data_IF_401528398564
#
_entry.id   IF_401528398564
#
_cell.length_a   1.000
_cell.length_b   1.000
_cell.length_c   1.000
_cell.angle_alpha   90.00
_cell.angle_beta   90.00
_cell.angle_gamma   90.00
#
_symmetry.space_group_name_H-M   'P 1'
#
loop_
_entity.id
_entity.type
_entity.pdbx_description
1 polymer ?
#
# COMPACT_ATOMS: atom_id res chain seq x y z
N UNK A 1 -23.43 -20.13 -1.60
CA UNK A 1 -23.09 -20.51 -3.14
C UNK A 1 -21.23 -20.81 -2.57
N UNK A 2 -20.81 -21.79 -1.59
CA UNK A 2 -19.59 -22.32 -0.73
C UNK A 2 -18.25 -22.20 -1.44
N UNK A 3 -18.34 -22.40 -2.47
CA UNK A 3 -17.11 -22.21 -3.83
C UNK A 3 -17.28 -20.71 -3.97
N UNK A 4 -18.21 -19.99 -4.67
CA UNK A 4 -17.70 -18.34 -4.42
C UNK A 4 -17.50 -17.61 -3.00
N UNK A 5 -18.08 -17.60 -2.23
CA UNK A 5 -17.49 -17.46 -0.96
C UNK A 5 -16.41 -17.65 -0.45
N UNK A 6 -15.81 -18.70 -0.63
CA UNK A 6 -14.47 -18.91 -0.47
C UNK A 6 -13.23 -18.39 -1.59
N UNK A 7 -13.59 -18.34 -2.85
CA UNK A 7 -13.11 -17.57 -3.56
C UNK A 7 -12.89 -15.48 -3.44
N UNK A 8 -14.03 -15.18 -3.12
CA UNK A 8 -13.95 -14.01 -3.03
C UNK A 8 -13.19 -13.88 -1.49
N UNK A 9 -13.28 -14.15 -0.48
CA UNK A 9 -12.41 -14.62 1.12
C UNK A 9 -10.75 -14.52 -0.06
N UNK A 10 -10.36 -15.76 -0.29
CA UNK A 10 -8.99 -15.73 -1.03
C UNK A 10 -8.90 -14.83 -1.54
N UNK A 11 -9.94 -13.80 -2.46
CA UNK A 11 -8.98 -12.82 -3.51
C UNK A 11 -8.62 -11.64 -2.80
N UNK A 12 -9.75 -11.03 -1.48
CA UNK A 12 -9.46 -10.28 -0.59
C UNK A 12 -8.05 -10.45 -0.08
N UNK A 13 -8.32 -11.38 0.85
CA UNK A 13 -7.10 -11.72 1.72
C UNK A 13 -5.23 -11.48 0.70
N UNK A 14 -5.59 -12.48 -0.24
CA UNK A 14 -4.48 -12.15 -1.37
C UNK A 14 -4.11 -10.74 -1.63
N UNK A 15 -5.20 -9.71 -2.12
CA UNK A 15 -4.77 -8.04 -2.41
C UNK A 15 -4.93 -7.77 -1.25
N UNK A 16 -5.26 -8.26 -0.03
CA UNK A 16 -4.43 -7.68 1.68
C UNK A 16 -3.15 -7.56 1.77
N UNK A 17 -2.59 -8.97 1.31
CA UNK A 17 -1.44 -9.01 1.41
C UNK A 17 -0.56 -8.05 0.55
N UNK A 18 -0.71 -8.10 -0.39
CA UNK A 18 -0.10 -7.17 -1.37
C UNK A 18 -0.23 -5.59 -1.09
N UNK A 19 -1.09 -5.44 -0.46
CA UNK A 19 -1.51 -3.94 -0.31
C UNK A 19 -0.56 -3.61 1.34
N UNK A 20 -0.10 -4.13 1.84
CA UNK A 20 0.13 -4.54 3.45
C UNK A 20 2.16 -4.81 2.86
N UNK A 21 2.55 -4.96 1.78
CA UNK A 21 3.91 -5.00 1.50
C UNK A 21 4.16 -3.84 0.73
N UNK A 22 3.34 -3.36 0.02
CA UNK A 22 3.36 -1.73 -0.09
C UNK A 22 3.58 -0.94 0.56
N UNK A 23 2.76 -1.02 1.40
CA UNK A 23 2.76 -0.22 2.95
C UNK A 23 4.18 -0.68 3.34
N UNK A 24 5.16 -1.72 3.36
CA UNK A 24 6.13 -2.15 4.06
C UNK A 24 7.59 -1.45 3.45
N UNK A 25 7.17 -1.08 1.93
CA UNK A 25 8.33 -0.79 0.76
C UNK A 25 8.14 0.79 1.40
N UNK A 26 7.02 1.46 1.23
CA UNK A 26 7.14 2.64 1.77
C UNK A 26 7.44 3.17 2.90
N UNK A 27 7.31 2.63 3.99
CA UNK A 27 7.79 2.77 5.18
C UNK A 27 9.65 2.22 5.00
N UNK A 28 9.65 1.53 4.34
CA UNK A 28 11.35 1.32 3.85
C UNK A 28 11.91 2.50 3.57
N UNK A 29 11.31 2.45 2.99
CA UNK A 29 11.90 3.44 1.88
C UNK A 29 11.82 4.69 2.46
N UNK A 30 10.87 5.41 3.29
CA UNK A 30 10.38 6.68 3.93
C UNK A 30 12.32 6.96 5.11
N UNK A 31 11.99 5.19 5.71
CA UNK A 31 12.81 5.52 7.09
C UNK A 31 14.30 5.61 6.09
N UNK A 32 14.92 4.75 5.18
CA UNK A 32 16.13 5.01 4.34
C UNK A 32 16.46 6.36 4.17
N UNK A 33 15.08 6.95 3.78
CA UNK A 33 15.57 8.35 3.15
C UNK A 33 16.29 9.60 4.21
N UNK A 34 16.28 9.38 5.51
CA UNK A 34 16.66 10.14 6.56
C UNK A 34 18.61 9.51 7.22
N UNK A 35 18.94 7.98 6.43
CA UNK A 35 19.86 7.67 6.35
C UNK A 35 21.24 7.72 5.63
N UNK A 36 21.86 8.09 6.06
CA UNK A 36 23.08 8.67 4.61
C UNK A 36 23.27 6.67 4.35
N UNK A 37 22.63 6.03 3.51
CA UNK A 37 22.95 4.78 2.85
C UNK A 37 23.28 5.05 1.97
N UNK A 38 23.95 3.74 0.77
CA UNK A 38 24.31 3.59 -0.85
C UNK A 38 22.96 4.18 -1.12
N UNK A 39 23.00 4.85 -2.47
CA UNK A 39 21.94 5.24 -2.97
C UNK A 39 21.90 4.31 -3.77
N UNK A 40 21.82 3.06 -4.47
CA UNK A 40 21.78 2.30 -5.57
C UNK A 40 20.51 1.06 -4.45
N UNK A 41 20.72 1.05 -2.94
CA UNK A 41 20.07 0.72 -1.75
C UNK A 41 18.69 1.33 -1.76
N UNK A 42 18.76 2.61 -1.69
CA UNK A 42 17.81 4.25 -1.35
C UNK A 42 17.05 3.90 -2.68
N UNK A 43 17.57 3.60 -3.57
CA UNK A 43 16.74 3.53 -5.04
C UNK A 43 15.52 2.60 -5.44
N UNK A 44 16.59 1.26 -4.81
CA UNK A 44 16.10 -0.19 -4.94
C UNK A 44 14.58 0.01 -4.36
N UNK A 45 14.66 0.42 -3.00
CA UNK A 45 13.49 0.63 -2.11
C UNK A 45 12.27 1.55 -2.56
N UNK A 46 12.99 2.68 -3.05
CA UNK A 46 12.33 4.31 -3.26
C UNK A 46 11.53 3.27 -4.48
N UNK A 47 11.87 2.88 -5.56
CA UNK A 47 11.37 1.77 -6.82
C UNK A 47 10.30 1.24 -6.83
N UNK A 48 10.51 0.40 -5.55
CA UNK A 48 9.30 -0.45 -4.73
C UNK A 48 8.22 0.66 -4.33
N UNK A 49 8.37 1.64 -3.22
CA UNK A 49 7.44 2.15 -3.19
C UNK A 49 7.15 3.10 -4.04
N UNK A 50 7.66 3.63 -4.96
CA UNK A 50 7.05 4.31 -6.10
C UNK A 50 5.90 4.02 -7.14
N UNK A 51 5.30 2.75 -6.90
CA UNK A 51 4.27 2.08 -7.32
C UNK A 51 2.57 2.87 -7.16
N UNK A 52 2.36 3.50 -5.67
CA UNK A 52 1.84 3.65 -5.31
C UNK A 52 2.29 5.13 -4.92
N UNK A 53 3.70 5.99 -3.99
CA UNK A 53 3.63 7.35 -3.85
C UNK A 53 4.29 7.64 -5.08
N UNK A 54 4.06 7.82 -6.67
CA UNK A 54 4.63 8.40 -7.64
C UNK A 54 3.11 8.71 -8.47
N UNK A 55 2.23 8.40 -8.25
CA UNK A 55 0.66 8.29 -8.48
C UNK A 55 0.15 9.81 -7.22
N UNK A 56 0.43 9.48 -6.30
CA UNK A 56 0.43 10.65 -5.38
C UNK A 56 1.10 11.89 -5.62
N UNK A 57 2.47 11.71 -5.63
CA UNK A 57 2.90 12.81 -5.83
C UNK A 57 2.85 13.68 -7.33
N UNK A 58 2.19 13.22 -8.22
CA UNK A 58 1.96 14.01 -9.37
C UNK A 58 0.52 15.05 -8.80
N UNK A 59 -0.10 14.57 -7.62
CA UNK A 59 -1.39 14.85 -7.02
C UNK A 59 -1.24 16.39 -6.23
N UNK A 60 -0.34 15.62 -5.12
CA UNK A 60 0.38 16.52 -4.29
C UNK A 60 1.12 17.38 -4.64
N UNK A 61 1.42 18.57 -4.28
CA UNK A 61 2.40 19.64 -4.61
C UNK A 61 3.60 19.53 -3.46
N UNK A 62 4.96 19.62 -3.81
CA UNK A 62 5.84 19.85 -2.52
C UNK A 62 5.50 20.46 -1.60
N UNK A 63 5.33 20.19 -0.05
CA UNK A 63 5.07 21.62 1.07
C UNK A 63 6.51 21.61 1.73
N UNK A 64 7.60 22.47 0.78
CA UNK A 64 8.50 22.63 1.45
C UNK A 64 10.02 21.38 1.15
N UNK A 65 10.64 21.10 2.37
CA UNK A 65 11.91 20.16 1.78
C UNK A 65 11.31 18.70 2.50
N UNK A 66 10.47 18.30 3.16
CA UNK A 66 9.74 17.79 3.37
C UNK A 66 8.64 16.65 2.64
N UNK A 67 8.93 15.53 2.31
CA UNK A 67 8.26 14.88 1.12
C UNK A 67 7.15 14.42 2.10
N UNK A 68 5.80 14.51 1.91
CA UNK A 68 4.25 14.16 3.17
C UNK A 68 3.67 12.76 2.12
N UNK A 69 4.05 12.73 1.16
CA UNK A 69 3.90 11.55 0.07
C UNK A 69 3.85 10.29 0.65
N UNK A 70 4.50 9.50 1.44
CA UNK A 70 4.67 8.48 2.18
C UNK A 70 3.25 8.14 3.41
N UNK A 71 3.24 9.07 4.08
CA UNK A 71 2.37 8.89 4.71
C UNK A 71 0.68 9.09 4.15
N UNK A 72 0.50 9.49 3.08
CA UNK A 72 -0.67 10.18 2.32
C UNK A 72 -0.85 8.65 1.68
N UNK A 73 0.52 8.52 1.22
CA UNK A 73 0.27 6.39 0.87
C UNK A 73 -0.17 5.84 1.77
N UNK A 74 0.58 5.35 3.14
CA UNK A 74 -0.31 4.50 3.90
C UNK A 74 -1.40 4.76 4.26
N UNK A 75 -1.79 5.75 4.39
CA UNK A 75 -3.04 6.34 4.93
C UNK A 75 -3.98 6.07 3.63
N UNK A 76 -4.03 6.08 2.58
CA UNK A 76 -4.87 5.75 1.72
C UNK A 76 -4.73 4.25 1.55
N UNK A 77 -4.05 3.28 1.22
CA UNK A 77 -3.91 1.94 1.40
C UNK A 77 -4.40 1.61 2.64
N UNK A 78 -4.61 2.12 4.17
CA UNK A 78 -5.10 1.68 5.14
C UNK A 78 -6.35 1.75 4.38
N UNK A 79 -6.95 2.70 4.70
CA UNK A 79 -8.09 2.96 3.86
C UNK A 79 -8.77 2.36 2.96
N UNK A 80 -8.13 2.01 1.51
CA UNK A 80 -8.63 0.69 1.35
C UNK A 80 -9.16 -0.51 1.43
N UNK A 81 -7.65 -0.78 2.05
CA UNK A 81 -7.66 -1.86 2.88
C UNK A 81 -9.13 -2.37 3.49
N UNK A 82 -8.98 -1.77 4.41
CA UNK A 82 -10.38 -1.34 5.78
C UNK A 82 -11.63 -1.08 4.61
N UNK A 83 -11.71 -0.33 3.92
CA UNK A 83 -13.25 -0.12 3.16
C UNK A 83 -13.39 -1.25 1.97
N UNK A 84 -12.17 -1.26 0.87
CA UNK A 84 -12.94 -1.97 -0.32
C UNK A 84 -12.19 -3.57 0.42
N UNK A 85 -11.62 -3.45 0.65
CA UNK A 85 -10.71 -5.00 0.70
C UNK A 85 -11.63 -6.19 2.38
N UNK A 86 -11.70 -5.59 3.04
CA UNK A 86 -12.94 -5.80 4.18
C UNK A 86 -14.16 -5.86 3.71
N UNK A 87 -14.97 -5.18 2.46
CA UNK A 87 -15.52 -5.50 2.41
C UNK A 87 -15.92 -6.54 1.24
N UNK A 88 -15.25 -7.27 0.44
CA UNK A 88 -14.79 -7.89 -0.50
C UNK A 88 -14.76 -9.71 0.89
N UNK A 89 -14.19 -9.15 1.47
CA UNK A 89 -14.02 -10.61 2.74
C UNK A 89 -15.66 -10.74 3.46
N UNK A 90 -16.24 -9.33 3.92
CA UNK A 90 -17.47 -9.95 4.47
C UNK A 90 -18.46 -10.20 3.76
N UNK A 91 -18.54 -9.66 1.98
CA UNK A 91 -19.49 -10.72 0.70
C UNK A 91 -19.24 -12.03 0.90
N UNK A 92 -17.88 -12.63 0.59
CA UNK A 92 -17.56 -13.77 0.69
C UNK A 92 -17.72 -14.56 1.97
N UNK A 93 -18.23 -14.40 3.56
CA UNK A 93 -18.61 -14.81 4.22
C UNK A 93 -20.15 -14.56 4.36
N UNK A 94 -20.61 -13.50 3.92
CA UNK A 94 -22.23 -13.87 3.79
C UNK A 94 -22.78 -14.61 2.88
N UNK A 95 -22.19 -15.29 1.83
CA UNK A 95 -22.52 -16.10 0.20
C UNK A 95 -22.04 -17.18 0.70
N UNK A 96 -21.20 -17.70 2.12
CA UNK A 96 -20.85 -19.00 2.76
C UNK A 96 -22.14 -19.62 2.83
#
# INVERSE_FOLDING_TARGET
MFIFGNFLIGLGIAIRILINIEIMFIVISAILSWFPISQNIYYYFQALADIVEKPIRRFLPRIGPIDISPLISIVLLVFLDRFLIQSIIELGYLMK
#
